data_IF_703447051748
#
_entry.id   IF_703447051748
#
_cell.length_a   1.000
_cell.length_b   1.000
_cell.length_c   1.000
_cell.angle_alpha   90.00
_cell.angle_beta   90.00
_cell.angle_gamma   90.00
#
_symmetry.space_group_name_H-M   'P 1'
#
loop_
_entity.id
_entity.type
_entity.pdbx_description
1 polymer ?
#
# COMPACT_ATOMS: atom_id res chain seq x y z
N UNK A 1 -11.72 -13.04 1.09
CA UNK A 1 -10.82 -11.92 0.44
C UNK A 1 -9.75 -11.84 1.46
N UNK A 2 -9.31 -11.07 2.03
CA UNK A 2 -8.57 -10.77 3.17
C UNK A 2 -7.79 -11.83 3.17
N UNK A 3 -8.38 -12.90 3.62
CA UNK A 3 -7.46 -14.14 3.86
C UNK A 3 -6.84 -14.93 2.86
N UNK A 4 -7.11 -14.82 1.54
CA UNK A 4 -6.88 -15.28 0.11
C UNK A 4 -5.51 -14.32 0.25
N UNK A 5 -6.04 -12.96 0.14
CA UNK A 5 -4.50 -12.10 -0.23
C UNK A 5 -3.42 -12.18 1.07
N UNK A 6 -3.97 -12.47 1.75
CA UNK A 6 -2.80 -13.25 3.10
C UNK A 6 -2.39 -13.67 2.45
N UNK A 7 -2.81 -15.19 2.35
CA UNK A 7 -2.09 -16.59 2.22
C UNK A 7 -1.08 -16.16 0.51
N UNK A 8 -1.81 -15.60 -0.18
CA UNK A 8 -0.70 -15.47 -1.68
C UNK A 8 0.01 -14.43 -1.72
N UNK A 9 0.40 -13.38 -0.87
CA UNK A 9 1.80 -12.46 -0.32
C UNK A 9 2.44 -11.63 -1.57
N UNK A 10 1.55 -11.72 -2.23
CA UNK A 10 1.97 -10.72 -3.76
C UNK A 10 2.65 -10.32 -3.73
N UNK A 11 3.98 -10.02 -4.31
CA UNK A 11 5.12 -9.50 -4.30
C UNK A 11 6.19 -9.51 -3.82
N UNK A 12 5.79 -10.64 -2.57
CA UNK A 12 6.84 -11.38 -1.28
C UNK A 12 8.19 -10.95 -2.07
N UNK A 13 9.31 -10.66 -1.24
CA UNK A 13 10.66 -11.18 -2.09
C UNK A 13 11.76 -10.25 -2.42
N UNK A 14 12.68 -10.10 -2.20
CA UNK A 14 14.22 -9.04 -2.22
C UNK A 14 13.69 -8.49 -3.82
N UNK A 15 13.33 -7.67 -4.25
CA UNK A 15 13.70 -6.73 -5.55
C UNK A 15 14.86 -5.88 -5.84
N UNK A 16 15.42 -6.70 -6.66
CA UNK A 16 17.05 -6.29 -7.44
C UNK A 16 17.52 -6.32 -8.82
N UNK A 17 17.52 -5.38 -9.55
CA UNK A 17 17.93 -4.00 -9.03
C UNK A 17 16.36 -2.96 -9.04
N UNK A 18 16.58 -1.83 -8.04
CA UNK A 18 15.65 -1.48 -7.72
C UNK A 18 15.78 0.59 -7.61
N UNK A 19 15.21 0.82 -8.10
CA UNK A 19 14.83 2.27 -7.48
C UNK A 19 14.74 3.43 -6.49
N UNK A 20 14.40 2.79 -5.59
CA UNK A 20 13.98 3.15 -4.07
C UNK A 20 13.47 2.09 -2.96
N UNK A 21 13.34 2.27 -2.58
CA UNK A 21 13.11 1.66 -0.80
C UNK A 21 12.72 2.41 0.77
N UNK A 22 12.40 1.52 1.49
CA UNK A 22 12.00 2.57 2.45
C UNK A 22 11.44 1.11 3.42
N UNK A 23 11.88 1.05 4.76
CA UNK A 23 11.91 0.32 5.75
C UNK A 23 10.62 1.02 6.71
N UNK A 24 9.58 0.24 7.29
CA UNK A 24 8.42 0.75 7.45
C UNK A 24 8.11 -0.28 9.04
N UNK A 25 7.74 0.05 9.89
CA UNK A 25 7.40 -0.44 11.28
C UNK A 25 6.31 0.22 12.06
N UNK A 26 5.68 -0.88 12.42
CA UNK A 26 4.58 -0.79 13.55
C UNK A 26 4.60 -0.86 14.61
N UNK A 27 5.28 -0.30 15.66
CA UNK A 27 5.90 -0.99 17.15
C UNK A 27 4.58 -1.20 17.96
N UNK A 28 3.17 -0.85 17.46
CA UNK A 28 1.91 -1.34 18.38
C UNK A 28 1.98 -2.30 18.23
N UNK A 29 2.50 -2.89 17.16
CA UNK A 29 1.97 -4.73 16.86
C UNK A 29 2.62 -5.53 16.53
N UNK A 30 4.55 -5.07 16.23
CA UNK A 30 5.52 -5.78 15.81
C UNK A 30 5.39 -5.95 14.50
N UNK A 31 4.15 -5.21 13.27
CA UNK A 31 4.46 -5.77 11.87
C UNK A 31 5.49 -4.77 11.86
N UNK A 32 6.15 -5.19 10.65
CA UNK A 32 7.76 -4.60 9.85
C UNK A 32 7.75 -4.80 8.21
N UNK A 33 8.24 -4.02 7.22
CA UNK A 33 7.94 -4.09 6.08
C UNK A 33 9.34 -3.31 5.54
N UNK A 34 10.24 -4.03 4.30
CA UNK A 34 10.72 -3.36 3.68
C UNK A 34 10.34 -3.30 2.28
N UNK A 35 9.85 -2.24 2.08
CA UNK A 35 9.93 -2.29 0.10
C UNK A 35 10.84 -1.75 -0.77
N UNK A 36 10.52 -2.06 -1.95
CA UNK A 36 11.34 -1.70 -3.41
C UNK A 36 10.92 -1.55 -4.28
N UNK A 37 10.89 -0.57 -4.75
CA UNK A 37 10.49 -0.02 -5.85
C UNK A 37 11.21 -0.15 -7.50
N UNK A 38 10.58 -0.76 -8.59
CA UNK A 38 11.58 -0.49 -9.67
C UNK A 38 10.55 0.78 -10.17
N UNK A 39 11.25 1.82 -11.35
CA UNK A 39 10.42 2.69 -11.39
C UNK A 39 10.86 2.86 -12.97
N UNK A 40 10.31 3.59 -13.78
CA UNK A 40 10.93 4.10 -15.37
C UNK A 40 9.73 5.20 -15.73
N UNK A 41 10.85 6.21 -16.28
CA UNK A 41 10.38 7.73 -16.43
C UNK A 41 10.77 8.59 -15.28
N UNK A 42 10.18 9.83 -15.58
CA UNK A 42 10.80 10.70 -14.80
C UNK A 42 9.43 11.61 -14.29
N UNK A 43 9.87 12.17 -13.06
CA UNK A 43 8.55 12.93 -12.41
C UNK A 43 7.61 12.57 -12.17
N UNK A 44 6.31 12.83 -11.74
CA UNK A 44 5.79 12.02 -11.23
C UNK A 44 4.51 11.53 -12.68
N UNK A 45 5.12 11.32 -13.41
CA UNK A 45 4.67 10.49 -14.71
C UNK A 45 5.47 8.72 -14.84
N UNK A 46 6.48 9.08 -14.02
CA UNK A 46 7.18 7.95 -13.79
C UNK A 46 6.47 7.06 -13.41
N UNK A 47 6.66 5.61 -13.56
CA UNK A 47 5.56 4.04 -13.70
C UNK A 47 6.38 3.80 -12.68
N UNK A 48 5.05 2.96 -11.82
CA UNK A 48 6.08 1.59 -10.84
C UNK A 48 4.87 0.38 -11.47
N UNK A 49 7.07 0.08 -12.03
CA UNK A 49 7.51 -1.14 -12.93
C UNK A 49 6.93 -2.17 -11.66
N UNK A 50 7.39 -2.92 -10.63
CA UNK A 50 7.33 -3.66 -10.42
C UNK A 50 7.27 -2.67 -8.50
N UNK A 51 6.97 -3.78 -7.33
CA UNK A 51 7.27 -3.84 -6.00
C UNK A 51 7.25 -4.51 -5.03
N UNK A 52 8.46 -4.85 -5.07
CA UNK A 52 9.36 -5.84 -3.90
C UNK A 52 9.04 -5.73 -2.65
N UNK A 53 8.69 -6.96 -1.50
CA UNK A 53 8.68 -6.63 0.03
C UNK A 53 9.00 -7.93 0.69
N UNK A 54 9.70 -7.74 1.37
CA UNK A 54 9.93 -8.31 2.69
C UNK A 54 9.53 -7.95 4.22
N UNK A 55 9.15 -8.25 4.72
CA UNK A 55 8.51 -8.28 5.94
C UNK A 55 7.84 -9.12 6.49
N UNK A 56 7.37 -8.71 8.00
CA UNK A 56 5.95 -10.18 8.82
C UNK A 56 4.93 -9.47 9.16
N UNK A 57 3.81 -9.78 9.42
CA UNK A 57 2.88 -9.04 10.21
C UNK A 57 2.27 -10.09 10.68
N UNK A 58 0.26 -9.39 11.27
CA UNK A 58 -0.85 -9.99 11.30
C UNK A 58 -1.22 -9.92 9.84
N UNK A 59 -2.22 -10.81 9.78
CA UNK A 59 -2.86 -11.31 8.40
C UNK A 59 -3.17 -10.22 8.16
N UNK A 60 -3.70 -9.43 8.28
CA UNK A 60 -4.19 -7.85 8.10
C UNK A 60 -3.38 -7.25 7.32
N UNK A 61 -2.29 -7.10 7.63
CA UNK A 61 -1.13 -6.20 7.46
C UNK A 61 -0.51 -6.85 5.95
N UNK A 62 -0.70 -8.34 6.11
CA UNK A 62 -0.27 -9.24 5.01
C UNK A 62 -1.61 -9.04 3.36
N UNK A 63 -1.97 -9.17 4.10
CA UNK A 63 -3.46 -8.70 3.43
C UNK A 63 -3.34 -7.31 2.46
N UNK A 64 -2.97 -6.66 3.00
CA UNK A 64 -2.77 -5.52 3.06
C UNK A 64 -2.22 -4.86 1.97
N UNK A 65 -0.94 -5.74 2.00
CA UNK A 65 0.44 -5.49 1.39
C UNK A 65 0.40 -5.75 0.25
N UNK A 66 -0.10 -7.57 -0.24
CA UNK A 66 -0.36 -8.08 -1.23
C UNK A 66 -1.49 -6.98 -1.97
N UNK A 67 -2.33 -6.60 -1.51
CA UNK A 67 -3.35 -5.90 -2.56
C UNK A 67 -2.67 -4.31 -2.69
N UNK A 68 -1.90 -3.90 -2.15
CA UNK A 68 -1.13 -2.87 -2.17
C UNK A 68 0.24 -3.20 -3.45
N UNK A 69 0.26 -3.88 -3.85
CA UNK A 69 0.93 -4.53 -4.66
C UNK A 69 0.34 -4.49 -5.90
N UNK A 70 -1.01 -4.83 -5.93
CA UNK A 70 -1.51 -5.36 -6.96
C UNK A 70 -2.38 -3.55 -7.42
N UNK A 71 -2.42 -3.06 -6.72
CA UNK A 71 -3.00 -1.85 -6.91
C UNK A 71 -2.42 -0.44 -7.28
N UNK A 72 -1.32 -0.69 -7.14
CA UNK A 72 -0.15 0.34 -6.89
C UNK A 72 0.92 -0.34 -8.25
N UNK A 73 0.83 -1.45 -8.93
CA UNK A 73 1.73 -1.75 -9.74
C UNK A 73 1.39 -1.59 -11.15
N UNK A 74 2.36 -0.74 -12.19
CA UNK A 74 1.19 -0.15 -12.99
C UNK A 74 1.23 1.23 -12.88
N UNK A 75 0.91 2.04 -12.08
CA UNK A 75 0.54 3.45 -12.09
C UNK A 75 1.62 4.45 -11.74
N UNK A 76 1.27 5.74 -12.36
CA UNK A 76 2.24 6.47 -12.23
C UNK A 76 2.36 6.92 -10.73
N UNK A 77 3.81 7.68 -10.12
CA UNK A 77 3.59 8.10 -9.15
C UNK A 77 2.57 9.01 -8.59
N UNK A 78 2.03 9.76 -9.49
CA UNK A 78 1.18 10.88 -9.28
C UNK A 78 -0.36 9.79 -9.15
N UNK A 79 -0.57 9.14 -9.66
CA UNK A 79 -1.59 7.64 -9.28
C UNK A 79 -1.75 7.22 -8.57
N UNK A 80 -0.56 6.69 -7.87
CA UNK A 80 -0.04 6.51 -6.71
C UNK A 80 -0.17 6.67 -5.51
N UNK A 81 0.23 8.21 -5.36
CA UNK A 81 -0.39 9.07 -4.90
C UNK A 81 -1.83 9.15 -4.24
N UNK A 82 -2.22 9.22 -5.38
CA UNK A 82 -4.19 9.60 -5.28
C UNK A 82 -4.57 8.51 -4.53
N UNK A 83 -4.18 6.98 -5.05
CA UNK A 83 -4.67 5.62 -4.49
C UNK A 83 -4.19 5.78 -2.87
N UNK A 84 -3.36 6.44 -2.34
CA UNK A 84 -2.57 5.87 -1.22
C UNK A 84 -3.69 7.32 -0.26
N UNK A 85 -3.83 8.59 -1.08
CA UNK A 85 -4.69 9.91 0.06
C UNK A 85 -5.69 9.28 -0.33
N UNK A 86 -6.68 8.29 -0.43
CA UNK A 86 -7.75 7.55 -0.79
C UNK A 86 -7.87 6.50 0.19
N UNK A 87 -7.02 5.64 0.54
CA UNK A 87 -7.03 4.48 1.24
C UNK A 87 -6.97 5.17 2.92
N UNK A 88 -5.63 6.73 2.82
CA UNK A 88 -5.60 7.25 3.93
C UNK A 88 -6.71 7.95 4.56
N UNK A 89 -7.98 8.30 4.13
CA UNK A 89 -9.15 9.02 4.21
C UNK A 89 -9.85 7.94 4.28
N UNK A 90 -10.12 6.57 4.02
CA UNK A 90 -10.97 5.62 4.38
C UNK A 90 -10.65 5.12 6.04
N UNK A 91 -9.05 5.12 5.76
CA UNK A 91 -8.95 4.52 7.13
C UNK A 91 -9.43 5.53 8.46
N UNK A 92 -9.05 6.96 8.09
CA UNK A 92 -8.81 7.85 9.16
C UNK A 92 -10.53 7.81 9.55
N UNK A 93 -11.89 7.97 8.81
CA UNK A 93 -13.14 7.55 8.69
C UNK A 93 -13.55 7.07 9.42
N UNK A 94 -12.92 5.90 10.35
CA UNK A 94 -13.61 5.26 11.57
C UNK A 94 -14.65 4.66 10.92
N UNK A 95 -14.58 4.26 9.73
CA UNK A 95 -15.95 3.54 9.10
C UNK A 95 -17.03 4.30 8.66
N UNK A 96 -17.17 5.53 8.92
CA UNK A 96 -17.98 6.51 8.26
C UNK A 96 -18.05 7.19 7.19
N UNK A 97 -16.71 6.70 6.22
CA UNK A 97 -16.26 7.14 4.37
C UNK A 97 -16.74 5.47 3.61
N UNK A 98 -17.67 5.37 2.57
CA UNK A 98 -17.30 4.15 2.02
C UNK A 98 -17.59 5.20 0.51
N UNK A 99 -16.75 4.26 -0.43
CA UNK A 99 -16.73 4.85 -1.53
C UNK A 99 -17.75 3.64 -2.53
N UNK A 100 -18.37 4.90 -3.49
CA UNK A 100 -19.42 4.55 -4.54
C UNK A 100 -18.74 3.51 -5.32
N UNK A 101 -19.45 1.96 -6.01
CA UNK A 101 -18.51 1.15 -6.83
C UNK A 101 -18.25 1.99 -8.07
N UNK A 102 -18.49 3.07 -8.54
CA UNK A 102 -18.57 3.43 -9.70
C UNK A 102 -17.03 5.03 -9.34
N UNK A 103 -17.30 5.29 -8.45
CA UNK A 103 -15.94 6.23 -8.15
C UNK A 103 -14.49 5.66 -8.67
N UNK A 104 -13.75 7.38 -9.04
CA UNK A 104 -12.42 7.05 -9.29
C UNK A 104 -11.28 6.76 -7.72
N UNK A 105 -12.12 6.70 -6.60
CA UNK A 105 -11.21 6.08 -5.40
C UNK A 105 -11.40 4.58 -5.16
N UNK A 106 -12.75 4.16 -5.55
CA UNK A 106 -12.75 2.61 -5.51
C UNK A 106 -12.11 2.44 -6.81
N UNK A 107 -12.19 2.54 -7.78
CA UNK A 107 -11.06 2.33 -9.27
C UNK A 107 -9.71 2.68 -8.91
N UNK A 108 -9.04 3.24 -8.09
CA UNK A 108 -7.31 3.31 -7.85
C UNK A 108 -7.62 1.93 -6.49
N UNK A 109 -8.31 2.13 -5.40
CA UNK A 109 -7.91 1.15 -4.44
C UNK A 109 -8.36 -0.26 -4.32
N UNK A 110 -9.10 -0.79 -5.72
CA UNK A 110 -9.87 -1.88 -6.30
C UNK A 110 -10.51 -2.50 -4.61
N UNK A 111 -9.68 -4.04 -4.39
CA UNK A 111 -9.70 -5.00 -3.02
C UNK A 111 -9.58 -4.13 -2.21
N UNK A 112 -8.85 -2.95 -2.04
CA UNK A 112 -8.56 -2.16 -0.69
C UNK A 112 -9.67 -1.67 0.05
N UNK A 113 -10.69 -1.62 -0.74
CA UNK A 113 -12.24 -0.81 -0.13
C UNK A 113 -12.62 -2.15 0.79
N UNK A 114 -12.54 -3.50 0.58
CA UNK A 114 -12.41 -4.29 1.83
C UNK A 114 -12.14 -3.71 3.41
N UNK A 115 -10.98 -3.14 3.51
CA UNK A 115 -10.38 -2.96 4.87
C UNK A 115 -11.47 -1.69 5.29
N UNK A 116 -12.76 -1.21 4.95
CA UNK A 116 -12.96 0.16 5.04
C UNK A 116 -13.92 -0.42 6.86
N UNK A 117 -14.01 -1.63 6.93
CA UNK A 117 -14.69 -2.27 7.81
C UNK A 117 -13.30 -2.88 9.22
N UNK A 118 -12.15 -2.53 8.85
CA UNK A 118 -10.97 -2.34 9.81
C UNK A 118 -10.85 -1.02 10.24
N UNK A 119 -11.45 -0.16 9.40
CA UNK A 119 -11.07 1.44 10.19
C UNK A 119 -12.10 1.95 11.14
N UNK A 120 -12.61 1.26 11.96
CA UNK A 120 -13.47 1.22 13.23
C UNK A 120 -12.35 1.02 14.46
N UNK A 121 -11.28 0.50 14.17
CA UNK A 121 -10.43 0.15 14.80
C UNK A 121 -8.84 0.34 14.43
N UNK A 122 -8.64 1.42 15.68
CA UNK A 122 -7.45 1.73 15.37
C UNK A 122 -6.01 1.03 15.53
N UNK A 123 -6.01 -0.21 16.33
CA UNK A 123 -4.61 -1.06 15.72
C UNK A 123 -4.66 -1.68 14.37
N UNK A 124 -5.96 -1.88 14.16
CA UNK A 124 -6.33 -2.58 12.62
C UNK A 124 -5.87 -1.05 11.15
N UNK A 125 -6.34 -0.27 11.65
CA UNK A 125 -5.86 0.82 10.88
C UNK A 125 -4.30 0.92 10.84
N UNK A 126 -3.49 0.67 11.67
CA UNK A 126 -2.21 0.61 11.32
C UNK A 126 -1.58 -0.34 10.60
N UNK A 127 -2.29 -1.55 10.87
CA UNK A 127 -2.08 -3.25 10.04
C UNK A 127 -1.81 -2.56 8.14
N UNK A 128 -3.51 -2.02 8.33
CA UNK A 128 -3.78 -1.76 7.08
C UNK A 128 -3.03 -0.90 6.48
N UNK A 129 -2.19 0.06 6.54
CA UNK A 129 -1.88 0.96 6.33
C UNK A 129 -0.61 1.16 6.00
N UNK A 130 -0.26 0.18 6.88
CA UNK A 130 1.89 -0.23 6.61
C UNK A 130 2.49 -0.13 5.57
N UNK A 131 1.87 -1.07 4.50
CA UNK A 131 2.58 -0.97 3.18
C UNK A 131 2.10 0.30 2.48
N UNK A 132 1.04 0.75 2.54
CA UNK A 132 0.48 1.95 1.71
C UNK A 132 1.62 3.30 2.10
N UNK A 133 2.12 3.27 3.37
CA UNK A 133 2.77 4.24 4.18
C UNK A 133 3.87 4.13 3.55
N UNK A 134 4.60 2.86 3.68
CA UNK A 134 6.04 2.34 3.42
C UNK A 134 6.01 2.84 1.81
N UNK A 135 5.11 2.51 0.69
CA UNK A 135 5.09 2.79 -0.89
C UNK A 135 5.06 4.69 -0.64
N UNK A 136 4.68 5.03 -0.19
CA UNK A 136 4.60 6.75 0.23
C UNK A 136 6.27 7.05 0.51
N UNK A 137 6.47 7.07 1.44
CA UNK A 137 7.26 7.18 2.01
C UNK A 137 8.89 6.82 0.93
N UNK A 138 8.63 5.79 0.14
CA UNK A 138 9.96 5.32 -0.83
C UNK A 138 9.88 6.25 -1.90
N UNK A 139 8.57 6.52 -2.46
CA UNK A 139 8.40 7.46 -3.61
C UNK A 139 8.92 8.99 -3.37
N UNK A 140 8.64 9.16 -1.83
CA UNK A 140 8.80 10.85 -1.67
C UNK A 140 10.41 11.00 -1.48
N UNK A 141 11.01 10.09 -0.77
CA UNK A 141 12.58 10.02 -0.78
C UNK A 141 13.10 10.14 -2.34
N UNK A 142 12.67 9.49 -2.85
CA UNK A 142 13.17 9.25 -4.71
C UNK A 142 13.13 10.63 -5.29
N UNK A 143 11.63 10.96 -4.37
CA UNK A 143 11.50 12.09 -5.74
C UNK A 143 12.03 13.72 -4.69
N UNK A 144 12.67 13.47 -3.80
CA UNK A 144 12.97 14.36 -3.08
C UNK A 144 14.93 14.40 -3.27
N UNK A 145 15.10 13.65 -4.38
CA UNK A 145 17.06 13.26 -4.53
C UNK A 145 16.73 14.10 -6.06
#
# INVERSE_FOLDING_TARGET
MILDASSRRHGEGELDPFDCEHFEKNPSCGDELRVRLRLSGTGEDAVIDEIGWVGDGCSISMASTSIAVDQLRCRSIAEAREAIAAMREMMRSRGKLSYDEDSREAELLGDAVAFEGAAKYVMRVKCAMLAWVAVEAALREHMSQ
#
